data_IF_167864066639
#
_entry.id   IF_167864066639
#
_cell.length_a   1.000
_cell.length_b   1.000
_cell.length_c   1.000
_cell.angle_alpha   90.00
_cell.angle_beta   90.00
_cell.angle_gamma   90.00
#
_symmetry.space_group_name_H-M   'P 1'
#
loop_
_entity.id
_entity.type
_entity.pdbx_description
1 polymer ?
#
# COMPACT_ATOMS: atom_id res chain seq x y z
N UNK A 1 8.66 2.63 -37.45
CA UNK A 1 9.61 1.58 -37.01
C UNK A 1 10.87 2.53 -35.98
N UNK A 2 10.88 2.41 -34.48
CA UNK A 2 11.99 1.73 -33.48
C UNK A 2 10.93 1.58 -32.50
N UNK A 3 10.98 -0.11 -32.19
CA UNK A 3 10.56 0.23 -31.16
C UNK A 3 11.47 -0.01 -30.09
N UNK A 4 11.39 0.70 -29.22
CA UNK A 4 12.02 1.42 -27.95
C UNK A 4 11.50 0.10 -27.18
N UNK A 5 12.29 -0.76 -26.88
CA UNK A 5 12.30 -1.60 -25.58
C UNK A 5 12.84 -1.23 -24.61
N UNK A 6 12.08 -0.34 -23.57
CA UNK A 6 12.78 -0.31 -22.42
C UNK A 6 13.00 -1.33 -21.97
N UNK A 7 13.97 -1.83 -21.76
CA UNK A 7 14.50 -2.86 -20.47
C UNK A 7 14.58 -1.98 -19.58
N UNK A 8 13.08 -2.26 -18.75
CA UNK A 8 13.05 -1.51 -17.47
C UNK A 8 13.40 -2.66 -16.54
N UNK A 9 15.06 -2.28 -16.37
CA UNK A 9 16.03 -3.32 -15.56
C UNK A 9 15.23 -2.69 -13.78
N UNK A 10 14.78 -3.86 -13.72
CA UNK A 10 14.10 -3.63 -11.78
C UNK A 10 15.30 -3.69 -10.79
N UNK A 11 15.22 -2.40 -10.73
CA UNK A 11 16.48 -2.55 -9.46
C UNK A 11 15.61 -3.09 -8.20
N UNK A 12 15.96 -4.03 -8.17
CA UNK A 12 15.42 -4.66 -7.27
C UNK A 12 16.51 -4.22 -5.79
N UNK A 13 16.35 -3.68 -4.59
CA UNK A 13 16.99 -3.83 -3.79
C UNK A 13 17.24 -4.93 -2.71
N UNK A 14 18.05 -5.54 -3.22
CA UNK A 14 18.01 -7.00 -2.94
C UNK A 14 19.70 -6.40 -1.71
N UNK A 15 19.50 -7.52 -0.59
CA UNK A 15 20.72 -7.28 0.32
C UNK A 15 21.78 -8.20 -0.05
N UNK A 16 22.38 -8.07 -1.01
CA UNK A 16 23.68 -8.51 -1.27
C UNK A 16 25.21 -7.03 -1.68
N UNK A 17 26.41 -7.81 -1.95
CA UNK A 17 27.23 -6.80 -1.43
C UNK A 17 26.93 -6.29 -3.29
N UNK A 18 27.11 -4.98 -3.21
CA UNK A 18 27.33 -4.45 -4.38
C UNK A 18 26.51 -3.59 -4.73
N UNK A 19 25.23 -3.84 -4.22
CA UNK A 19 23.68 -2.71 -4.01
C UNK A 19 24.16 -1.38 -3.83
N UNK A 20 23.46 -0.27 -4.02
CA UNK A 20 23.57 1.26 -3.53
C UNK A 20 23.04 1.14 -2.14
N UNK A 21 24.50 1.87 -1.43
CA UNK A 21 23.61 1.80 0.23
C UNK A 21 22.49 3.20 0.19
N UNK A 22 22.17 3.88 -0.89
CA UNK A 22 20.91 4.56 -1.04
C UNK A 22 20.56 5.00 -2.25
N UNK A 23 19.16 5.19 -2.35
CA UNK A 23 18.88 6.17 -3.40
C UNK A 23 18.71 7.90 -3.35
N UNK A 24 19.11 8.43 -4.34
CA UNK A 24 19.16 10.14 -3.96
C UNK A 24 17.16 10.24 -4.33
N UNK A 25 17.07 11.23 -3.71
CA UNK A 25 15.68 11.95 -2.67
C UNK A 25 15.19 12.18 -4.84
N UNK A 26 13.75 11.21 -4.57
CA UNK A 26 12.95 11.38 -5.79
C UNK A 26 13.59 10.71 -7.11
N UNK A 27 14.33 9.79 -6.78
CA UNK A 27 14.84 8.67 -7.87
C UNK A 27 13.66 8.35 -8.53
N UNK A 28 13.97 8.58 -9.93
CA UNK A 28 13.02 7.81 -11.24
C UNK A 28 13.08 6.70 -11.11
N UNK A 29 11.47 6.18 -10.83
CA UNK A 29 11.12 4.74 -11.55
C UNK A 29 10.25 4.85 -12.54
N UNK A 30 10.42 4.38 -13.61
CA UNK A 30 9.86 4.33 -15.21
C UNK A 30 8.40 3.20 -14.83
N UNK A 31 7.45 3.60 -15.28
CA UNK A 31 6.19 2.56 -15.34
C UNK A 31 5.49 2.60 -16.34
N UNK A 32 4.50 1.76 -17.10
CA UNK A 32 4.25 1.94 -17.90
C UNK A 32 3.49 3.04 -18.26
N UNK A 33 2.86 4.13 -17.80
CA UNK A 33 2.25 5.40 -18.32
C UNK A 33 3.08 6.48 -17.66
N UNK A 34 4.37 6.67 -17.00
CA UNK A 34 5.08 7.50 -16.88
C UNK A 34 6.15 7.15 -15.63
N UNK A 35 6.59 8.51 -14.95
CA UNK A 35 7.70 8.00 -14.10
C UNK A 35 6.89 8.19 -12.31
N UNK A 36 7.01 7.46 -11.34
CA UNK A 36 6.93 7.27 -9.76
C UNK A 36 8.18 7.88 -8.97
N UNK A 37 7.87 8.44 -8.39
CA UNK A 37 9.11 9.22 -7.56
C UNK A 37 8.84 8.87 -6.14
N UNK A 38 9.53 8.72 -5.14
CA UNK A 38 9.69 8.97 -3.67
C UNK A 38 10.02 10.15 -3.08
N UNK A 39 9.48 10.79 -2.34
CA UNK A 39 10.92 11.37 -1.74
C UNK A 39 10.99 11.53 -0.13
N UNK A 40 11.26 11.61 0.45
CA UNK A 40 12.34 11.13 1.86
C UNK A 40 12.28 12.62 2.46
N UNK A 41 12.05 12.40 3.52
CA UNK A 41 12.03 13.27 4.60
C UNK A 41 13.54 13.54 5.35
N UNK A 42 14.06 12.73 4.73
CA UNK A 42 15.54 12.58 5.07
C UNK A 42 16.37 12.88 4.07
N UNK A 43 16.02 13.12 2.85
CA UNK A 43 16.70 13.52 1.14
C UNK A 43 17.42 12.49 0.96
N UNK A 44 17.04 11.60 1.23
CA UNK A 44 17.39 10.08 0.53
C UNK A 44 16.91 8.95 0.86
N UNK A 45 16.72 8.02 0.30
CA UNK A 45 15.97 6.69 0.58
C UNK A 45 17.67 6.17 1.55
N UNK A 46 17.92 5.89 2.30
CA UNK A 46 18.83 4.97 3.02
C UNK A 46 18.72 3.48 3.22
N UNK A 47 19.15 3.09 1.79
CA UNK A 47 18.67 1.15 2.29
C UNK A 47 19.41 0.14 3.29
N UNK A 48 20.24 1.11 4.03
CA UNK A 48 21.50 -0.28 5.01
C UNK A 48 20.37 -0.41 6.67
N UNK A 49 19.69 0.97 6.56
CA UNK A 49 18.41 0.75 7.72
C UNK A 49 17.81 -0.97 8.38
N UNK A 50 17.32 -0.94 9.28
CA UNK A 50 16.20 -2.17 9.96
C UNK A 50 15.08 -2.64 8.66
N UNK A 51 14.50 -2.11 8.32
CA UNK A 51 13.30 -1.92 6.79
C UNK A 51 14.31 -3.45 5.92
N UNK A 52 15.38 -2.86 5.19
CA UNK A 52 15.95 -3.42 4.45
C UNK A 52 17.05 -4.59 4.89
N UNK A 53 17.16 -5.10 5.98
CA UNK A 53 17.97 -6.00 7.04
C UNK A 53 16.45 -7.55 6.73
N UNK A 54 17.75 -8.71 6.64
CA UNK A 54 16.80 -9.53 6.93
C UNK A 54 16.93 -9.77 8.76
N UNK A 55 16.32 -9.40 9.12
CA UNK A 55 15.74 -9.74 10.04
C UNK A 55 15.45 -11.18 10.96
N UNK A 56 14.64 -11.78 10.39
CA UNK A 56 14.40 -13.25 10.49
C UNK A 56 15.34 -14.08 9.64
N UNK A 57 14.80 -15.44 9.56
CA UNK A 57 15.69 -16.57 9.59
C UNK A 57 16.00 -17.02 8.18
N UNK A 58 14.55 -16.26 7.17
CA UNK A 58 14.20 -16.88 6.07
C UNK A 58 14.62 -16.14 4.67
N UNK A 59 15.56 -15.15 5.18
CA UNK A 59 16.53 -14.28 4.11
C UNK A 59 15.54 -13.05 3.65
N UNK A 60 14.45 -12.83 3.95
CA UNK A 60 13.31 -11.33 3.61
C UNK A 60 14.07 -10.17 4.33
N UNK A 61 13.49 -9.60 3.99
CA UNK A 61 13.51 -8.15 4.69
C UNK A 61 11.98 -7.52 4.30
N UNK A 62 11.70 -6.31 5.12
CA UNK A 62 10.13 -5.62 4.51
C UNK A 62 10.62 -5.01 3.00
N UNK A 63 11.59 -4.82 2.76
CA UNK A 63 12.02 -4.43 0.73
C UNK A 63 11.99 -5.68 0.00
N UNK A 64 11.88 -6.60 0.70
CA UNK A 64 11.29 -8.19 -0.25
C UNK A 64 10.11 -7.92 -1.04
N UNK A 65 9.06 -7.28 -0.23
CA UNK A 65 7.90 -7.13 -0.68
C UNK A 65 7.67 -5.49 -0.82
N UNK A 66 8.46 -4.64 -0.04
CA UNK A 66 7.71 -3.04 -0.25
C UNK A 66 9.13 -2.58 -1.11
N UNK A 67 9.23 -2.74 -2.52
CA UNK A 67 9.91 -2.14 -3.67
C UNK A 67 9.83 -0.58 -3.45
N UNK A 68 11.03 0.32 -3.73
CA UNK A 68 10.45 1.70 -4.12
C UNK A 68 9.89 1.57 -5.50
N UNK A 69 10.17 0.69 -6.65
CA UNK A 69 9.83 0.84 -7.97
C UNK A 69 8.01 0.41 -7.85
N UNK A 70 7.75 -0.33 -7.18
CA UNK A 70 6.16 -0.46 -6.76
C UNK A 70 5.71 0.08 -5.73
N UNK A 71 5.79 1.35 -5.64
CA UNK A 71 5.05 2.59 -4.94
C UNK A 71 5.27 1.73 -3.31
N UNK A 72 6.53 1.06 -2.55
CA UNK A 72 6.83 0.25 -1.44
C UNK A 72 5.00 -0.63 -0.80
N UNK A 73 4.94 -1.58 -2.20
CA UNK A 73 3.64 -2.49 -2.57
C UNK A 73 4.63 -3.46 -3.31
N UNK A 74 3.85 -4.79 -3.53
CA UNK A 74 4.30 -5.61 -3.87
C UNK A 74 3.34 -5.20 -5.48
N UNK A 75 4.16 -5.56 -6.69
CA UNK A 75 3.78 -5.58 -8.28
C UNK A 75 3.20 -7.02 -8.68
N UNK A 76 2.98 -7.58 -9.06
CA UNK A 76 2.51 -8.84 -10.25
C UNK A 76 3.45 -9.05 -10.87
N UNK A 77 3.62 -8.30 -11.80
CA UNK A 77 4.30 -7.99 -12.82
C UNK A 77 5.69 -8.02 -12.54
N UNK A 78 6.44 -7.59 -11.46
CA UNK A 78 7.70 -7.19 -11.36
C UNK A 78 8.05 -8.46 -10.46
N UNK A 79 7.24 -9.30 -9.91
CA UNK A 79 7.19 -10.74 -9.04
C UNK A 79 7.10 -11.32 -9.77
N UNK A 80 6.43 -11.48 -10.95
CA UNK A 80 6.85 -12.76 -12.01
C UNK A 80 8.63 -12.04 -12.59
N UNK A 81 8.61 -11.37 -12.71
CA UNK A 81 9.81 -11.29 -13.15
C UNK A 81 11.14 -11.55 -12.31
N UNK A 82 11.20 -11.20 -11.19
CA UNK A 82 11.70 -12.00 -10.25
C UNK A 82 12.27 -13.45 -10.48
N UNK A 83 10.51 -13.93 -10.42
CA UNK A 83 10.29 -15.23 -10.55
C UNK A 83 11.11 -16.18 -11.65
N UNK A 84 11.29 -15.41 -13.03
CA UNK A 84 11.86 -15.56 -14.14
C UNK A 84 13.32 -15.59 -13.56
N UNK A 85 13.73 -14.43 -13.19
CA UNK A 85 15.05 -14.66 -13.07
C UNK A 85 15.83 -15.29 -11.87
N UNK A 86 15.32 -15.48 -10.82
CA UNK A 86 15.32 -16.03 -9.97
C UNK A 86 15.32 -17.66 -10.08
N UNK A 87 14.40 -18.46 -10.69
CA UNK A 87 13.78 -19.68 -10.96
C UNK A 87 12.66 -19.98 -9.53
N UNK A 88 12.41 -18.78 -8.98
CA UNK A 88 11.72 -18.73 -7.80
C UNK A 88 12.29 -19.06 -6.29
N UNK A 89 13.41 -18.47 -6.09
CA UNK A 89 14.87 -18.32 -5.03
C UNK A 89 14.66 -17.25 -4.91
N UNK A 90 14.49 -15.89 -5.23
CA UNK A 90 14.09 -14.64 -4.60
C UNK A 90 13.50 -14.94 -3.32
N UNK A 91 14.05 -14.06 -2.15
CA UNK A 91 13.20 -14.00 -0.96
C UNK A 91 12.04 -13.55 -0.62
N UNK A 92 11.39 -13.23 -1.84
CA UNK A 92 9.75 -13.16 -1.63
C UNK A 92 9.37 -14.58 -1.93
N UNK A 93 9.26 -15.52 -2.42
CA UNK A 93 9.04 -17.12 -2.62
C UNK A 93 9.62 -17.71 -1.31
N UNK A 94 8.61 -17.60 -0.57
CA UNK A 94 8.76 -18.75 0.75
C UNK A 94 7.29 -18.94 1.25
N UNK A 95 7.51 -20.08 1.79
CA UNK A 95 6.61 -21.46 1.89
C UNK A 95 5.40 -20.61 2.88
N UNK A 96 6.01 -20.09 4.14
CA UNK A 96 4.94 -19.62 5.35
C UNK A 96 4.32 -18.75 4.83
N UNK A 97 3.85 -18.01 3.70
CA UNK A 97 3.16 -16.87 3.13
C UNK A 97 3.00 -16.74 1.55
N UNK A 98 4.59 -16.57 1.35
CA UNK A 98 4.33 -16.63 -0.05
C UNK A 98 3.57 -17.51 -1.47
N UNK A 99 3.54 -18.80 -0.51
CA UNK A 99 2.87 -20.06 -1.52
C UNK A 99 1.47 -20.28 -1.37
N UNK A 100 1.09 -20.57 -2.17
CA UNK A 100 -0.51 -20.63 -2.01
C UNK A 100 -1.21 -21.32 -0.92
N UNK A 101 -0.12 -22.49 -0.11
CA UNK A 101 -0.58 -23.28 0.73
C UNK A 101 1.00 -23.28 1.44
N UNK A 102 1.16 -23.97 2.82
CA UNK A 102 1.82 -23.95 3.51
C UNK A 102 2.48 -25.50 3.51
N UNK A 103 1.71 -26.46 2.90
CA UNK A 103 2.02 -28.33 3.17
C UNK A 103 1.78 -28.41 1.72
N UNK A 104 1.73 -29.62 1.66
CA UNK A 104 1.42 -30.31 0.41
C UNK A 104 1.59 -29.97 -0.85
N UNK A 105 2.81 -28.88 -1.13
CA UNK A 105 3.22 -28.08 -2.14
C UNK A 105 4.49 -28.58 -3.14
N UNK A 106 5.11 -28.91 -3.87
CA UNK A 106 6.63 -28.95 -4.57
C UNK A 106 6.95 -27.60 -4.88
N UNK A 107 7.90 -27.21 -4.05
CA UNK A 107 9.15 -26.30 -4.62
C UNK A 107 10.65 -26.95 -4.92
N UNK A 108 10.86 -28.03 -4.75
CA UNK A 108 11.81 -28.75 -5.00
C UNK A 108 12.39 -28.60 -7.12
N UNK A 109 11.45 -28.35 -7.99
CA UNK A 109 11.57 -28.18 -9.19
C UNK A 109 10.92 -26.45 -9.78
N UNK A 110 11.53 -25.80 -10.25
CA UNK A 110 11.08 -24.45 -11.01
C UNK A 110 9.57 -24.55 -11.52
N UNK A 111 8.86 -25.68 -12.12
CA UNK A 111 7.75 -25.76 -12.40
C UNK A 111 6.67 -26.03 -10.95
N UNK A 112 7.25 -27.02 -10.48
CA UNK A 112 7.00 -26.68 -8.56
C UNK A 112 6.61 -25.58 -8.02
N UNK A 113 7.69 -25.05 -8.17
CA UNK A 113 7.93 -23.36 -7.48
C UNK A 113 7.02 -22.07 -8.28
N UNK A 114 6.77 -22.60 -9.76
CA UNK A 114 5.76 -21.98 -9.95
C UNK A 114 3.98 -22.22 -9.71
N UNK A 115 4.14 -23.24 -9.51
CA UNK A 115 2.97 -24.03 -8.76
C UNK A 115 2.10 -23.21 -7.52
N UNK A 116 3.45 -23.19 -6.62
CA UNK A 116 3.20 -23.18 -5.35
C UNK A 116 3.02 -21.82 -5.29
N UNK A 117 3.83 -20.70 -5.62
CA UNK A 117 3.73 -19.30 -5.58
C UNK A 117 2.59 -18.33 -6.68
N UNK A 118 1.68 -19.46 -7.86
CA UNK A 118 1.44 -18.98 -8.55
C UNK A 118 0.40 -17.47 -8.02
N UNK A 119 -0.27 -17.39 -6.68
CA UNK A 119 -1.16 -16.29 -6.34
C UNK A 119 -0.29 -15.31 -6.48
N UNK A 120 0.77 -15.80 -5.85
CA UNK A 120 2.07 -14.30 -5.57
C UNK A 120 2.39 -13.86 -7.17
N UNK A 121 2.68 -14.30 -7.97
CA UNK A 121 3.26 -14.63 -9.87
C UNK A 121 2.31 -13.61 -9.90
N UNK A 122 0.76 -13.96 -9.78
CA UNK A 122 -0.68 -13.82 -11.17
C UNK A 122 -0.61 -12.44 -10.08
N UNK A 123 -1.00 -12.39 -9.09
CA UNK A 123 -2.16 -11.55 -8.60
C UNK A 123 -0.92 -10.56 -7.52
N UNK A 124 -0.18 -10.36 -7.12
CA UNK A 124 0.90 -10.13 -5.92
C UNK A 124 0.24 -10.86 -4.18
N UNK A 125 -0.41 -11.71 -4.32
CA UNK A 125 -1.15 -11.69 -2.89
C UNK A 125 -0.14 -12.77 -2.42
N UNK A 126 -0.01 -12.59 -1.32
CA UNK A 126 0.58 -13.61 0.04
C UNK A 126 -0.84 -13.83 0.83
N UNK A 127 -0.37 -15.70 1.33
CA UNK A 127 -1.35 -16.12 2.47
C UNK A 127 -1.36 -15.34 3.85
N UNK A 128 -2.43 -15.04 4.20
CA UNK A 128 -2.66 -14.83 6.07
C UNK A 128 -3.25 -15.84 6.40
N UNK A 129 -2.70 -16.91 7.40
CA UNK A 129 -3.17 -18.07 7.78
C UNK A 129 -3.68 -17.50 9.41
N UNK A 130 -4.95 -17.79 9.29
CA UNK A 130 -5.51 -17.10 10.62
C UNK A 130 -5.84 -18.14 11.11
N UNK A 131 -5.88 -18.81 12.91
CA UNK A 131 -6.48 -19.52 13.46
C UNK A 131 -7.92 -18.96 13.64
N UNK A 132 -8.97 -19.81 13.70
CA UNK A 132 -10.59 -19.40 14.30
C UNK A 132 -10.04 -18.88 15.55
N UNK A 133 -10.87 -17.89 16.09
CA UNK A 133 -10.37 -16.76 17.58
C UNK A 133 -11.20 -18.14 18.35
N UNK A 134 -10.26 -18.05 19.81
CA UNK A 134 -10.89 -18.64 20.70
C UNK A 134 -12.18 -18.05 21.07
N UNK A 135 -12.78 -19.28 21.55
CA UNK A 135 -14.32 -18.55 22.26
C UNK A 135 -15.44 -18.17 20.60
N UNK A 136 -15.11 -18.85 19.55
CA UNK A 136 -15.96 -18.02 18.16
C UNK A 136 -17.56 -19.34 18.99
N UNK A 137 -18.17 -18.13 18.63
CA UNK A 137 -19.87 -18.31 18.26
C UNK A 137 -20.06 -18.94 16.86
N UNK A 138 -19.49 -19.43 16.56
CA UNK A 138 -19.38 -20.32 15.07
C UNK A 138 -18.55 -21.48 14.44
N UNK A 139 -18.61 -22.08 13.68
CA UNK A 139 -17.91 -23.38 13.73
C UNK A 139 -17.60 -23.55 12.38
N UNK A 140 -16.35 -23.87 11.72
CA UNK A 140 -15.63 -23.72 10.46
C UNK A 140 -15.79 -25.44 10.39
N UNK A 141 -17.07 -25.16 9.26
CA UNK A 141 -17.55 -26.99 9.13
C UNK A 141 -17.16 -27.32 7.65
N UNK A 142 -16.36 -26.66 7.24
CA UNK A 142 -15.91 -27.13 5.71
C UNK A 142 -14.95 -25.74 4.92
N UNK A 143 -14.02 -26.13 4.96
CA UNK A 143 -13.17 -24.33 3.48
C UNK A 143 -13.10 -25.56 2.15
N UNK A 144 -13.67 -24.73 1.27
CA UNK A 144 -13.40 -24.93 0.18
C UNK A 144 -12.30 -23.97 -0.53
N UNK A 145 -10.89 -24.38 -0.71
CA UNK A 145 -9.68 -23.96 -0.97
C UNK A 145 -9.25 -24.29 -2.43
N UNK A 146 -9.11 -23.81 -3.43
CA UNK A 146 -8.78 -24.29 -4.86
C UNK A 146 -6.87 -24.47 -4.64
N UNK A 147 -6.23 -23.84 -3.56
CA UNK A 147 -5.20 -24.12 -3.12
C UNK A 147 -4.28 -25.16 -2.56
N UNK A 148 -5.24 -26.12 -1.72
CA UNK A 148 -5.04 -27.12 -0.56
C UNK A 148 -5.14 -26.90 0.50
N UNK A 149 -5.11 -25.59 0.84
CA UNK A 149 -5.59 -25.15 2.36
C UNK A 149 -6.85 -25.32 2.87
N UNK A 150 -7.40 -25.95 3.05
CA UNK A 150 -8.66 -26.62 3.44
C UNK A 150 -9.16 -26.32 4.76
N UNK A 151 -8.60 -26.48 5.69
CA UNK A 151 -7.84 -26.95 7.25
C UNK A 151 -9.33 -25.81 7.87
N UNK A 152 -10.56 -26.45 8.53
CA UNK A 152 -10.91 -25.98 9.42
C UNK A 152 -10.72 -24.95 10.84
N UNK A 153 -9.37 -24.89 11.42
CA UNK A 153 -9.19 -24.52 12.35
C UNK A 153 -7.76 -23.39 11.99
N UNK A 154 -7.85 -23.47 10.80
CA UNK A 154 -6.78 -22.33 10.40
C UNK A 154 -7.21 -21.68 8.83
N UNK A 155 -7.71 -20.38 8.42
CA UNK A 155 -8.11 -19.94 7.44
C UNK A 155 -6.72 -19.19 6.53
N UNK A 156 -6.91 -19.66 5.44
CA UNK A 156 -6.16 -18.69 4.40
C UNK A 156 -7.10 -17.77 3.63
N UNK A 157 -6.23 -16.58 3.96
CA UNK A 157 -6.80 -15.34 3.44
C UNK A 157 -5.48 -14.80 2.83
N UNK A 158 -6.03 -14.48 1.17
CA UNK A 158 -5.22 -13.96 0.43
C UNK A 158 -5.19 -12.59 0.01
N UNK A 159 -4.30 -12.06 0.56
CA UNK A 159 -4.46 -10.01 0.46
C UNK A 159 -2.96 -9.80 -0.54
N UNK A 160 -3.11 -8.83 -1.33
CA UNK A 160 -1.56 -8.03 -1.35
C UNK A 160 -1.12 -6.85 0.01
N UNK A 161 0.00 -6.85 -0.51
CA UNK A 161 0.86 -6.35 0.79
C UNK A 161 0.79 -4.71 0.68
N UNK A 162 -0.08 -3.98 1.78
CA UNK A 162 -0.32 -2.65 1.85
C UNK A 162 0.83 -1.78 1.71
N UNK A 163 1.41 -0.69 0.96
CA UNK A 163 2.08 0.29 1.00
C UNK A 163 2.37 0.92 2.17
N UNK A 164 4.09 1.14 2.27
CA UNK A 164 4.61 1.08 3.52
C UNK A 164 5.17 2.91 3.53
N UNK A 165 4.73 3.46 2.23
CA UNK A 165 4.84 4.65 2.48
C UNK A 165 3.62 5.67 2.30
N UNK A 166 3.32 7.16 2.72
CA UNK A 166 2.00 7.78 2.95
C UNK A 166 1.40 7.31 4.11
N UNK A 167 2.17 6.91 5.13
CA UNK A 167 1.33 6.17 6.20
C UNK A 167 0.64 7.40 7.28
N UNK A 168 1.37 8.42 6.70
CA UNK A 168 0.86 9.83 8.28
C UNK A 168 -0.58 10.02 7.84
N UNK A 169 -1.40 9.60 6.67
CA UNK A 169 -2.80 9.76 6.47
C UNK A 169 -3.74 8.71 6.74
N UNK A 170 -3.07 7.72 7.74
CA UNK A 170 -3.93 6.58 7.80
C UNK A 170 -4.27 7.12 8.97
N UNK A 171 -6.25 6.87 9.40
CA UNK A 171 -6.94 6.87 10.59
C UNK A 171 -6.57 5.10 11.09
N UNK A 172 -6.17 4.14 10.52
CA UNK A 172 -6.38 3.05 11.22
C UNK A 172 -5.11 1.94 9.92
N UNK A 173 -4.68 0.96 11.17
CA UNK A 173 -3.67 0.32 10.44
C UNK A 173 -4.18 -0.90 10.03
N UNK A 174 -3.49 -1.75 8.97
CA UNK A 174 -3.78 -2.78 7.80
C UNK A 174 -5.29 -2.45 7.57
N UNK A 175 -5.47 -3.64 6.53
CA UNK A 175 -7.10 -3.95 5.78
C UNK A 175 -8.18 -3.80 6.94
N UNK A 176 -8.25 -4.13 7.82
CA UNK A 176 -9.18 -4.92 8.54
C UNK A 176 -8.99 -3.69 10.05
N UNK A 177 -8.20 -2.81 9.83
CA UNK A 177 -7.79 -1.92 11.07
C UNK A 177 -7.12 -2.91 12.51
N UNK A 178 -6.70 -3.88 12.40
CA UNK A 178 -6.54 -4.95 13.37
C UNK A 178 -5.18 -4.45 14.19
N UNK A 179 -4.60 -3.63 13.72
CA UNK A 179 -3.26 -3.14 14.19
C UNK A 179 -3.80 -1.36 15.25
N UNK A 180 -4.99 -0.95 15.14
CA UNK A 180 -5.47 0.17 15.91
C UNK A 180 -6.57 -0.97 16.69
N UNK A 181 -6.65 -1.15 17.47
CA UNK A 181 -7.93 -1.85 17.80
C UNK A 181 -7.23 -2.42 19.01
N UNK A 182 -8.15 -2.35 20.36
CA UNK A 182 -7.57 -3.41 21.85
C UNK A 182 -8.01 -4.71 21.42
N UNK A 183 -8.43 -5.09 20.57
CA UNK A 183 -8.21 -6.67 20.18
C UNK A 183 -7.13 -7.56 20.45
N UNK A 184 -6.07 -6.59 19.62
CA UNK A 184 -4.86 -6.99 18.90
C UNK A 184 -3.87 -6.23 19.90
N UNK A 185 -4.45 -5.37 21.19
CA UNK A 185 -3.51 -5.11 22.28
C UNK A 185 -2.77 -3.51 21.75
N UNK A 186 -3.49 -2.57 20.56
CA UNK A 186 -3.00 -1.30 20.28
C UNK A 186 -4.39 -1.05 20.73
N UNK A 187 -4.49 0.59 19.90
CA UNK A 187 -5.44 1.90 20.28
C UNK A 187 -6.23 2.18 18.91
N UNK A 188 -7.35 2.08 19.06
CA UNK A 188 -7.83 3.06 17.89
C UNK A 188 -6.84 4.99 18.05
N UNK A 189 -6.74 4.69 16.72
CA UNK A 189 -5.77 6.32 16.09
C UNK A 189 -6.80 7.62 16.43
N UNK A 190 -7.01 8.42 16.72
CA UNK A 190 -7.81 9.09 17.05
C UNK A 190 -7.29 10.92 17.24
N UNK A 191 -8.19 11.69 16.38
CA UNK A 191 -7.19 13.01 16.71
C UNK A 191 -5.93 13.41 17.59
N UNK A 192 -6.90 13.57 18.84
CA UNK A 192 -5.81 13.85 19.84
C UNK A 192 -4.93 12.99 20.26
N UNK A 193 -4.78 11.78 19.86
CA UNK A 193 -3.45 11.15 19.99
C UNK A 193 -2.68 10.74 19.03
N UNK A 194 -2.89 11.06 17.25
CA UNK A 194 -2.08 11.28 16.36
C UNK A 194 -1.38 12.49 16.31
N UNK A 195 0.11 12.02 15.85
CA UNK A 195 0.52 10.27 15.50
C UNK A 195 1.21 9.50 16.39
N UNK A 196 1.16 9.70 17.74
CA UNK A 196 1.66 8.87 18.56
C UNK A 196 0.81 7.62 18.45
N UNK A 197 -0.17 7.18 18.50
CA UNK A 197 -1.14 5.61 18.12
C UNK A 197 -0.73 5.47 17.27
N UNK A 198 -0.74 6.23 15.79
CA UNK A 198 -0.03 5.75 14.55
C UNK A 198 1.28 5.33 14.55
N UNK A 199 2.68 6.17 15.37
CA UNK A 199 3.59 5.39 15.67
C UNK A 199 3.51 4.14 16.43
N UNK A 200 2.82 3.58 16.89
CA UNK A 200 2.42 2.61 18.38
C UNK A 200 2.25 1.52 17.54
N UNK A 201 0.73 1.55 16.33
CA UNK A 201 0.49 0.53 15.63
C UNK A 201 1.46 0.09 14.61
N UNK A 202 1.84 0.80 14.01
CA UNK A 202 2.84 0.80 12.94
C UNK A 202 4.18 -0.08 13.70
N UNK A 203 4.86 0.68 14.84
CA UNK A 203 5.68 -0.53 15.60
C UNK A 203 5.21 -1.66 15.89
N UNK A 204 4.15 -2.03 16.48
CA UNK A 204 3.41 -3.42 16.23
C UNK A 204 3.39 -3.96 15.26
N UNK A 205 2.93 -3.41 14.60
CA UNK A 205 3.04 -3.87 13.15
C UNK A 205 4.17 -4.81 12.80
N UNK A 206 5.40 -4.19 12.92
CA UNK A 206 6.31 -4.23 12.57
C UNK A 206 7.27 -5.51 12.98
N UNK A 207 6.66 -5.89 14.32
CA UNK A 207 7.03 -6.93 14.85
C UNK A 207 6.20 -7.78 14.60
N UNK A 208 4.97 -8.26 13.91
CA UNK A 208 4.19 -9.21 13.57
C UNK A 208 4.55 -9.77 12.37
N UNK A 209 4.86 -8.68 11.50
CA UNK A 209 5.23 -8.61 10.23
C UNK A 209 6.68 -9.23 10.10
N UNK A 210 7.75 -8.57 11.29
CA UNK A 210 9.22 -9.79 10.86
C UNK A 210 8.68 -11.10 11.83
N UNK A 211 8.51 -11.24 12.96
CA UNK A 211 7.83 -12.48 13.10
C UNK A 211 7.16 -13.61 11.89
N UNK A 212 6.21 -12.90 11.63
CA UNK A 212 5.82 -14.34 10.61
C UNK A 212 6.20 -13.58 9.17
N UNK A 213 6.43 -12.76 8.77
CA UNK A 213 6.55 -12.62 7.09
C UNK A 213 8.56 -12.83 6.61
N UNK A 214 9.34 -12.72 8.03
CA UNK A 214 10.93 -13.19 7.75
C UNK A 214 10.81 -14.40 8.83
N UNK A 215 9.74 -14.90 9.50
CA UNK A 215 9.96 -15.84 10.77
C UNK A 215 11.31 -15.65 11.45
N UNK A 216 11.45 -14.38 11.90
CA UNK A 216 12.34 -14.11 13.20
C UNK A 216 11.81 -14.78 14.44
N UNK A 217 12.73 -15.40 15.18
CA UNK A 217 13.32 -16.32 16.50
C UNK A 217 12.78 -14.76 17.63
N UNK A 218 12.98 -13.79 17.58
CA UNK A 218 12.76 -12.90 18.66
C UNK A 218 12.23 -11.55 17.77
N UNK A 219 11.75 -10.72 18.17
CA UNK A 219 11.36 -9.21 17.86
C UNK A 219 12.05 -8.79 17.47
N UNK A 220 11.96 -7.43 16.44
CA UNK A 220 13.18 -6.49 16.42
C UNK A 220 13.26 -5.70 17.83
N UNK A 221 14.33 -5.05 17.90
CA UNK A 221 14.50 -4.43 19.15
C UNK A 221 13.65 -3.33 19.30
N UNK A 222 13.29 -2.28 20.37
CA UNK A 222 12.55 -0.91 20.01
C UNK A 222 13.46 -0.09 19.49
N UNK A 223 14.92 0.00 19.30
CA UNK A 223 15.76 0.61 18.17
C UNK A 223 15.26 0.18 16.81
N UNK A 224 15.35 -0.86 16.75
CA UNK A 224 14.58 -1.16 15.31
C UNK A 224 13.41 -0.64 14.57
N UNK A 225 12.12 -1.16 15.56
CA UNK A 225 10.92 -0.36 15.05
C UNK A 225 10.97 0.54 15.31
N UNK A 226 11.56 1.82 16.10
CA UNK A 226 11.71 2.74 15.91
C UNK A 226 12.28 3.83 14.59
N UNK A 227 13.04 2.97 14.03
CA UNK A 227 14.32 3.33 12.63
C UNK A 227 12.90 2.73 11.69
N UNK A 228 12.54 1.73 11.45
CA UNK A 228 11.49 1.33 10.46
C UNK A 228 9.98 2.46 10.55
N UNK A 229 9.90 2.65 11.78
CA UNK A 229 8.23 3.35 11.64
C UNK A 229 8.82 4.74 11.31
N UNK A 230 9.91 5.32 11.65
CA UNK A 230 10.06 6.61 10.99
C UNK A 230 10.82 7.06 9.40
N UNK A 231 11.59 5.93 9.26
CA UNK A 231 11.52 5.31 7.73
C UNK A 231 10.43 5.51 7.15
N UNK A 232 9.33 4.46 7.47
CA UNK A 232 8.11 4.48 6.64
C UNK A 232 7.41 5.56 6.42
N UNK A 233 7.14 6.17 7.73
CA UNK A 233 6.20 8.07 8.15
C UNK A 233 7.54 9.11 7.33
N UNK A 234 8.30 8.89 6.98
CA UNK A 234 8.98 9.97 6.38
C UNK A 234 9.07 9.88 4.53
N UNK A 235 8.21 8.55 4.25
CA UNK A 235 8.30 8.51 2.59
C UNK A 235 6.26 9.61 2.21
N UNK A 236 6.96 10.19 1.30
CA UNK A 236 5.73 10.40 0.55
C UNK A 236 6.08 9.95 -1.10
N UNK A 237 5.29 9.38 -1.39
CA UNK A 237 5.13 8.51 -2.78
C UNK A 237 3.93 8.86 -3.55
N UNK A 238 4.58 8.69 -5.44
CA UNK A 238 3.35 9.16 -6.25
C UNK A 238 3.93 9.38 -7.11
N UNK A 239 2.65 9.12 -8.29
CA UNK A 239 3.28 9.25 -9.78
C UNK A 239 3.01 10.76 -9.79
N UNK A 240 4.74 11.41 -10.77
CA UNK A 240 4.99 12.20 -10.61
C UNK A 240 5.26 12.92 -11.95
N UNK A 241 4.94 12.10 -13.31
CA UNK A 241 5.51 12.53 -14.64
C UNK A 241 4.29 11.28 -15.32
N UNK A 242 3.34 11.63 -16.17
CA UNK A 242 2.90 11.11 -17.02
C UNK A 242 3.45 11.44 -18.36
N UNK A 243 3.47 10.12 -19.37
CA UNK A 243 4.23 10.21 -20.21
C UNK A 243 3.31 11.45 -21.87
N UNK A 244 2.64 10.90 -21.59
CA UNK A 244 1.35 11.76 -22.62
C UNK A 244 1.32 13.51 -22.12
N UNK A 245 0.93 13.40 -20.52
CA UNK A 245 0.85 14.88 -19.85
C UNK A 245 2.05 15.41 -19.58
N UNK A 246 3.32 14.88 -19.64
CA UNK A 246 4.39 15.20 -18.56
C UNK A 246 4.20 15.46 -17.45
N UNK A 247 5.03 16.37 -16.35
CA UNK A 247 4.70 16.63 -15.09
C UNK A 247 3.70 16.59 -14.58
N UNK A 248 3.14 16.24 -13.79
CA UNK A 248 1.69 16.43 -12.72
C UNK A 248 1.82 17.28 -11.67
N UNK A 249 2.77 17.84 -11.17
CA UNK A 249 2.73 19.32 -10.84
C UNK A 249 2.58 20.69 -11.70
N UNK A 250 2.46 20.24 -13.26
CA UNK A 250 3.05 21.53 -13.80
C UNK A 250 1.92 21.34 -15.13
N UNK A 251 1.69 22.73 -15.83
CA UNK A 251 1.38 24.14 -15.16
C UNK A 251 0.72 24.37 -13.60
N UNK A 252 1.48 24.64 -12.84
CA UNK A 252 0.57 25.41 -11.37
C UNK A 252 -0.10 23.62 -10.66
N UNK A 253 0.00 22.92 -11.22
CA UNK A 253 -0.62 21.27 -10.40
C UNK A 253 -0.30 20.91 -9.64
N UNK A 254 -0.59 20.32 -8.61
CA UNK A 254 0.44 19.99 -7.30
C UNK A 254 -0.16 18.20 -7.47
N UNK A 255 0.07 17.54 -8.72
CA UNK A 255 0.41 16.05 -8.50
C UNK A 255 1.91 15.94 -8.05
N UNK A 256 2.19 14.44 -7.93
CA UNK A 256 3.35 13.92 -6.77
C UNK A 256 3.52 14.24 -6.13
N UNK A 257 4.91 13.74 -5.80
CA UNK A 257 5.27 13.12 -4.00
C UNK A 257 5.17 14.60 -3.06
N UNK A 258 5.87 15.90 -4.17
CA UNK A 258 6.27 16.29 -3.06
C UNK A 258 4.88 17.45 -2.18
N UNK A 259 4.42 17.80 -3.02
CA UNK A 259 2.83 18.36 -2.24
C UNK A 259 2.55 17.52 -1.64
N UNK A 260 2.10 16.31 -1.26
CA UNK A 260 2.15 15.35 -0.02
C UNK A 260 2.79 15.63 1.07
N UNK A 261 4.17 16.24 0.87
CA UNK A 261 4.79 16.34 2.02
C UNK A 261 4.02 17.66 2.75
N UNK A 262 3.06 18.54 2.70
CA UNK A 262 2.90 19.46 3.57
C UNK A 262 1.37 19.65 3.24
N UNK A 263 0.85 18.60 2.75
CA UNK A 263 -0.94 18.13 3.03
C UNK A 263 -1.02 18.06 4.40
N UNK A 264 -2.22 19.05 4.33
CA UNK A 264 -3.21 18.67 5.82
C UNK A 264 -3.69 17.71 5.57
N UNK A 265 -3.70 16.89 7.29
CA UNK A 265 -4.48 16.02 7.93
C UNK A 265 -3.96 15.93 9.12
N UNK A 266 -5.19 15.38 9.53
CA UNK A 266 -5.97 15.03 10.90
C UNK A 266 -7.10 13.80 10.73
N UNK A 267 -6.68 12.92 11.51
CA UNK A 267 -8.18 11.57 11.97
C UNK A 267 -9.46 12.81 11.68
N UNK A 268 -10.23 12.35 11.40
CA UNK A 268 -11.62 13.28 10.84
C UNK A 268 -11.41 14.16 10.04
N UNK A 269 -10.85 14.86 9.33
CA UNK A 269 -10.48 16.33 8.80
C UNK A 269 -11.62 16.21 7.79
N UNK A 270 -12.50 15.31 6.90
CA UNK A 270 -13.28 15.52 6.09
C UNK A 270 -14.37 14.24 6.48
N UNK A 271 -14.72 13.63 7.37
CA UNK A 271 -15.17 12.63 7.99
C UNK A 271 -17.12 12.94 7.78
N UNK A 272 -17.66 11.95 6.67
CA UNK A 272 -18.82 12.54 6.20
C UNK A 272 -20.15 12.18 6.82
N UNK A 273 -19.95 11.53 8.62
CA UNK A 273 -20.65 11.58 10.11
C UNK A 273 -20.62 12.73 10.31
N UNK A 274 -19.42 14.17 10.13
CA UNK A 274 -19.69 15.28 10.62
C UNK A 274 -18.77 15.20 12.02
N UNK A 275 -17.94 14.07 12.53
CA UNK A 275 -17.36 13.75 13.43
C UNK A 275 -15.61 14.78 13.03
N UNK A 276 -15.82 15.48 12.23
CA UNK A 276 -15.01 16.48 12.05
C UNK A 276 -14.51 17.47 13.46
N UNK A 277 -13.29 17.10 13.80
CA UNK A 277 -12.97 17.97 15.43
C UNK A 277 -13.02 19.28 15.85
N UNK A 278 -12.78 20.20 14.28
CA UNK A 278 -13.57 21.18 14.10
C UNK A 278 -14.87 21.74 14.00
N UNK A 279 -15.41 20.69 13.30
CA UNK A 279 -17.02 20.60 13.28
C UNK A 279 -16.76 21.64 11.84
N UNK A 280 -15.69 21.37 11.33
CA UNK A 280 -16.29 21.59 9.33
C UNK A 280 -16.77 20.46 8.40
N UNK A 281 -18.11 20.94 8.33
CA UNK A 281 -18.98 20.03 7.08
C UNK A 281 -17.94 19.21 6.79
N UNK A 282 -18.35 18.37 6.02
CA UNK A 282 -18.15 17.42 4.54
C UNK A 282 -17.83 18.02 3.73
N UNK A 283 -16.89 17.81 2.97
CA UNK A 283 -16.84 18.53 1.21
C UNK A 283 -16.50 16.92 0.52
N UNK A 284 -17.50 16.77 -0.34
CA UNK A 284 -17.52 15.92 -1.08
C UNK A 284 -16.09 16.41 -2.47
N UNK A 285 -15.59 17.67 -2.34
CA UNK A 285 -14.64 18.17 -3.25
C UNK A 285 -12.86 17.91 -2.57
N UNK A 286 -13.13 16.46 -2.34
CA UNK A 286 -11.73 16.00 -1.90
C UNK A 286 -10.27 16.24 -2.57
N UNK A 287 -10.47 16.20 -4.04
CA UNK A 287 -9.28 16.68 -5.14
C UNK A 287 -9.25 17.68 -5.75
N UNK A 288 -8.24 18.82 -5.40
CA UNK A 288 -8.11 19.90 -6.25
C UNK A 288 -6.93 20.25 -6.97
N UNK A 289 -6.23 18.95 -6.86
CA UNK A 289 -4.36 18.98 -7.57
C UNK A 289 -4.59 19.67 -8.90
N UNK A 290 -5.54 19.53 -9.77
CA UNK A 290 -5.40 19.71 -11.14
C UNK A 290 -6.62 20.97 -11.51
N UNK A 291 -6.90 21.58 -10.96
CA UNK A 291 -8.25 23.01 -10.28
C UNK A 291 -7.23 24.22 -10.18
N UNK A 292 -7.11 25.13 -10.40
CA UNK A 292 -8.05 25.42 -12.08
C UNK A 292 -6.98 25.42 -13.20
N UNK A 293 -5.76 24.90 -12.44
CA UNK A 293 -4.29 25.24 -13.82
C UNK A 293 -5.00 24.52 -14.82
N UNK A 294 -5.41 23.12 -14.96
CA UNK A 294 -5.54 22.24 -16.31
C UNK A 294 -6.75 22.89 -16.74
N UNK A 295 -7.63 23.89 -16.20
CA UNK A 295 -8.95 24.40 -17.03
C UNK A 295 -8.47 24.83 -18.21
N UNK A 296 -8.87 23.99 -19.30
CA UNK A 296 -8.70 25.18 -20.53
C UNK A 296 -10.03 24.99 -21.69
N UNK A 297 -9.95 25.85 -22.24
CA UNK A 297 -11.12 26.53 -23.17
C UNK A 297 -10.58 25.83 -24.43
N UNK A 298 -10.99 24.77 -24.83
CA UNK A 298 -10.95 24.52 -26.40
C UNK A 298 -9.59 24.51 -26.88
N UNK A 299 -8.43 23.44 -26.55
CA UNK A 299 -6.70 23.17 -26.71
C UNK A 299 -7.05 22.36 -28.05
N UNK A 300 -6.47 22.37 -28.93
CA UNK A 300 -6.00 21.57 -29.85
C UNK A 300 -4.83 20.68 -29.92
N UNK A 301 -4.00 21.12 -28.66
CA UNK A 301 -2.57 20.43 -28.28
C UNK A 301 -3.05 19.24 -27.59
N UNK A 302 -2.24 17.95 -28.10
CA UNK A 302 -2.80 16.66 -27.57
C UNK A 302 -2.40 16.69 -25.83
N UNK A 303 -1.21 16.93 -25.50
CA UNK A 303 -1.05 17.66 -24.06
C UNK A 303 -2.45 17.67 -23.08
N UNK A 304 -2.56 18.99 -24.02
CA UNK A 304 -3.99 19.76 -22.86
C UNK A 304 -4.76 18.93 -22.68
N UNK A 305 -5.70 18.35 -24.31
CA UNK A 305 -6.63 17.10 -24.13
C UNK A 305 -6.03 16.37 -23.29
N UNK A 306 -5.03 15.53 -22.88
CA UNK A 306 -4.53 14.77 -22.06
C UNK A 306 -4.79 15.02 -20.48
N UNK A 307 -4.15 16.35 -20.41
CA UNK A 307 -4.44 17.12 -19.06
C UNK A 307 -5.66 16.99 -18.35
N UNK A 308 -6.79 17.85 -19.58
CA UNK A 308 -8.37 17.90 -19.27
C UNK A 308 -8.95 16.61 -19.07
N UNK A 309 -8.42 15.68 -19.36
CA UNK A 309 -9.03 14.23 -19.36
C UNK A 309 -8.50 13.56 -17.93
N UNK A 310 -7.22 13.93 -17.17
CA UNK A 310 -7.21 13.53 -15.96
C UNK A 310 -7.92 14.53 -14.70
N UNK A 311 -8.29 15.48 -15.32
CA UNK A 311 -8.90 16.56 -14.85
C UNK A 311 -10.09 16.21 -14.54
N UNK A 312 -10.80 15.58 -15.77
CA UNK A 312 -12.06 14.93 -15.79
C UNK A 312 -12.32 13.84 -14.71
N UNK A 313 -10.94 13.06 -14.16
CA UNK A 313 -11.16 12.29 -13.70
C UNK A 313 -10.94 12.41 -12.46
N UNK A 314 -10.21 13.78 -11.74
CA UNK A 314 -10.78 14.39 -10.67
C UNK A 314 -11.74 14.48 -10.42
N UNK A 315 -12.82 15.39 -11.18
CA UNK A 315 -14.15 16.06 -11.19
C UNK A 315 -15.04 14.45 -11.05
N UNK A 316 -14.79 13.68 -11.43
CA UNK A 316 -15.72 11.86 -11.35
C UNK A 316 -15.43 11.57 -9.96
N UNK A 317 -14.06 11.39 -9.33
CA UNK A 317 -14.28 11.23 -8.38
C UNK A 317 -15.11 11.77 -7.37
N UNK A 318 -14.85 12.81 -7.37
CA UNK A 318 -15.76 14.37 -6.49
C UNK A 318 -17.27 14.55 -6.40
N UNK A 319 -17.69 13.94 -7.72
CA UNK A 319 -19.13 14.26 -7.92
C UNK A 319 -19.89 13.13 -8.50
N UNK A 320 -19.30 12.20 -9.22
CA UNK A 320 -19.50 11.11 -9.21
C UNK A 320 -20.80 10.72 -8.37
N UNK A 321 -22.07 10.40 -8.17
CA UNK A 321 -23.03 10.06 -7.40
C UNK A 321 -23.29 8.39 -7.34
N UNK A 322 -22.90 8.08 -6.14
CA UNK A 322 -23.32 6.60 -5.84
C UNK A 322 -23.83 6.39 -4.90
N UNK A 323 -25.00 5.29 -4.59
CA UNK A 323 -25.89 4.97 -4.12
C UNK A 323 -25.11 4.06 -3.21
N UNK A 324 -25.22 4.54 -1.82
CA UNK A 324 -23.93 3.57 -0.72
C UNK A 324 -25.28 3.00 0.32
N UNK A 325 -25.16 1.48 -0.11
CA UNK A 325 -26.55 0.68 0.80
C UNK A 325 -25.83 -0.19 1.75
N UNK A 326 -26.06 -0.81 3.03
CA UNK A 326 -25.84 -1.94 3.20
C UNK A 326 -23.99 -1.68 4.30
N UNK A 327 -23.29 -0.32 3.99
CA UNK A 327 -21.99 -0.16 4.58
C UNK A 327 -22.23 -0.53 6.17
N UNK A 328 -21.36 -1.10 6.99
CA UNK A 328 -21.28 -1.15 8.83
C UNK A 328 -20.28 0.33 8.55
N UNK A 329 -20.73 1.26 9.72
CA UNK A 329 -19.98 2.04 10.61
C UNK A 329 -20.27 3.14 9.70
N UNK A 330 -21.47 3.18 8.82
CA UNK A 330 -21.69 4.30 7.84
C UNK A 330 -23.57 4.55 7.38
N UNK A 331 -23.89 3.15 7.18
CA UNK A 331 -25.58 2.74 6.94
C UNK A 331 -25.96 2.68 8.38
N UNK A 332 -25.80 2.00 9.00
CA UNK A 332 -25.99 1.77 10.24
C UNK A 332 -25.59 2.69 11.26
N UNK A 333 -24.88 3.29 11.49
CA UNK A 333 -23.97 4.39 11.95
C UNK A 333 -24.92 5.89 11.83
N UNK A 334 -25.54 6.24 11.15
CA UNK A 334 -26.78 7.16 10.40
C UNK A 334 -28.36 6.39 10.29
N UNK A 335 -28.37 5.32 10.58
CA UNK A 335 -30.04 4.61 10.13
C UNK A 335 -29.92 4.75 9.23
N UNK A 336 -29.74 4.91 8.09
CA UNK A 336 -30.04 4.84 6.34
C UNK A 336 -29.93 4.15 5.73
N UNK A 337 -30.94 3.42 5.04
CA UNK A 337 -30.83 2.28 4.35
C UNK A 337 -29.81 2.55 3.13
N UNK A 338 -30.13 4.13 2.55
CA UNK A 338 -29.64 4.23 1.69
C UNK A 338 -28.84 5.48 1.57
N UNK A 339 -27.50 5.86 1.28
CA UNK A 339 -27.26 7.21 1.18
C UNK A 339 -26.88 7.82 -0.19
N UNK A 340 -27.16 8.66 -0.35
CA UNK A 340 -25.80 8.99 -1.64
C UNK A 340 -24.93 9.81 -1.23
N UNK A 341 -23.48 9.27 -1.66
CA UNK A 341 -22.26 9.84 -1.60
C UNK A 341 -21.63 10.04 -2.65
N UNK A 342 -20.48 10.25 -3.07
CA UNK A 342 -19.40 9.64 -3.84
C UNK A 342 -18.25 9.54 -3.47
N UNK A 343 -16.95 9.10 -4.42
CA UNK A 343 -15.67 8.72 -3.70
C UNK A 343 -15.35 9.06 -2.72
N UNK A 344 -15.53 10.85 -3.02
CA UNK A 344 -14.94 11.60 -1.36
C UNK A 344 -15.76 10.94 -0.22
N UNK A 345 -16.88 10.14 -0.41
CA UNK A 345 -17.56 10.12 1.10
C UNK A 345 -16.68 8.88 1.86
N UNK A 346 -16.01 7.69 1.44
CA UNK A 346 -15.22 7.00 1.27
C UNK A 346 -13.64 7.47 1.59
N UNK A 347 -13.29 7.90 0.81
CA UNK A 347 -12.09 8.17 0.38
C UNK A 347 -11.65 10.10 0.29
N UNK A 348 -12.23 10.39 2.25
CA UNK A 348 -12.12 11.85 2.25
C UNK A 348 -11.17 12.25 2.50
N UNK A 349 -9.73 11.80 2.89
CA UNK A 349 -8.67 12.65 2.98
C UNK A 349 -8.02 13.29 2.07
N UNK A 350 -8.03 14.95 1.69
CA UNK A 350 -8.08 15.68 1.15
C UNK A 350 -6.62 15.47 0.19
N UNK A 351 -6.91 15.30 -0.84
CA UNK A 351 -5.61 15.14 -2.33
C UNK A 351 -4.85 14.11 -2.11
N UNK A 352 -5.30 12.89 -0.97
CA UNK A 352 -4.71 11.81 -0.59
C UNK A 352 -5.55 10.78 -1.13
N UNK A 353 -7.12 10.67 -0.56
CA UNK A 353 -8.29 9.68 -1.16
C UNK A 353 -7.23 8.20 -0.65
N UNK A 354 -6.88 8.91 0.85
CA UNK A 354 -7.12 7.50 1.68
C UNK A 354 -8.37 7.34 2.01
#
# INVERSE_FOLDING_TARGET
>A
MLSALLLGTVTVVAAETGAPAFLPNLFPFPNLSGILKTFSATGRVDLTGPFFQSLGTNGRSCASCHQPSDAWSVSATHVAERFEETKGLDPIFRTNDGSNCDHSIDTSTVEGRRQAYSLLISRGLIRIALPVPEGAEFDVVSVNNPYGCAETSTLSMYRRPLPSANLRFLSTVMWDGRESSSQTGTTPITFATNPGDLSFDLAHQSVDATLGHEQATTPPTPEQQRQIVAFEMGLSTAQAIDFSTGSLDAPGATGGPLPLVTQPFFVGINDPLGENPYKTPFNPVVFTLFTPSWVQANSEDDRATRRASILRGQTLFNSHPINITGVGGLNDATGLALMKGTCGTCHDAPNVGN
#
